data_IF_097492257130
#
_entry.id   IF_097492257130
#
_cell.length_a   1.000
_cell.length_b   1.000
_cell.length_c   1.000
_cell.angle_alpha   90.00
_cell.angle_beta   90.00
_cell.angle_gamma   90.00
#
_symmetry.space_group_name_H-M   'P 1'
#
loop_
_entity.id
_entity.type
_entity.pdbx_description
1 polymer ?
#
# COMPACT_ATOMS: atom_id res chain seq x y z
N UNK A 1 33.03 -5.97 -13.18
CA UNK A 1 32.00 -5.70 -14.03
C UNK A 1 31.67 -6.77 -14.81
N UNK A 2 32.27 -6.70 -15.71
CA UNK A 2 32.17 -8.36 -16.87
C UNK A 2 31.61 -9.61 -16.71
N UNK A 3 32.06 -10.04 -15.35
CA UNK A 3 31.76 -11.78 -14.66
C UNK A 3 30.24 -11.57 -13.83
N UNK A 4 29.90 -10.74 -13.16
CA UNK A 4 28.36 -10.67 -12.93
C UNK A 4 27.34 -10.69 -13.93
N UNK A 5 27.66 -9.81 -14.99
CA UNK A 5 26.74 -9.89 -16.29
C UNK A 5 26.74 -11.57 -17.25
N UNK A 6 27.62 -12.20 -17.22
CA UNK A 6 27.47 -13.74 -17.70
C UNK A 6 27.24 -14.70 -16.95
N UNK A 7 27.47 -14.65 -15.39
CA UNK A 7 26.43 -15.40 -14.21
C UNK A 7 25.05 -15.14 -14.05
N UNK A 8 24.64 -13.84 -13.94
CA UNK A 8 23.39 -13.58 -14.70
C UNK A 8 22.10 -14.16 -15.61
N UNK A 9 23.29 -13.70 -16.53
CA UNK A 9 22.64 -13.76 -17.95
C UNK A 9 22.57 -15.57 -17.90
N UNK A 10 22.90 -16.83 -17.80
CA UNK A 10 23.51 -17.57 -17.49
C UNK A 10 22.05 -18.17 -16.73
N UNK A 11 22.07 -17.61 -15.77
CA UNK A 11 20.99 -17.94 -14.40
C UNK A 11 19.51 -17.22 -15.67
N UNK A 12 19.80 -16.61 -16.09
CA UNK A 12 17.92 -16.00 -16.64
C UNK A 12 17.74 -16.95 -17.96
N UNK A 13 18.72 -17.10 -18.41
CA UNK A 13 18.29 -18.38 -19.60
C UNK A 13 17.60 -19.87 -18.96
N UNK A 14 18.53 -19.99 -17.91
CA UNK A 14 18.39 -21.34 -16.85
C UNK A 14 17.26 -21.69 -16.01
N UNK A 15 16.34 -20.08 -15.81
CA UNK A 15 15.13 -19.54 -15.09
C UNK A 15 13.88 -20.10 -16.07
N UNK A 16 13.91 -19.87 -17.28
CA UNK A 16 12.61 -20.28 -18.30
C UNK A 16 12.44 -21.57 -18.75
N UNK A 17 11.66 -22.09 -17.54
CA UNK A 17 11.50 -23.78 -17.87
C UNK A 17 10.45 -23.93 -19.08
N UNK A 18 10.08 -23.06 -19.40
CA UNK A 18 8.80 -23.33 -20.43
C UNK A 18 8.70 -22.05 -21.21
N UNK A 19 9.57 -21.54 -22.67
CA UNK A 19 9.10 -20.54 -23.60
C UNK A 19 7.82 -19.97 -23.68
N UNK A 20 6.95 -21.16 -24.11
CA UNK A 20 5.50 -21.03 -23.99
C UNK A 20 4.81 -20.40 -23.20
N UNK A 21 5.28 -20.74 -21.62
CA UNK A 21 4.26 -20.30 -20.78
C UNK A 21 4.66 -18.91 -20.33
N UNK A 22 6.01 -18.79 -20.55
CA UNK A 22 6.30 -17.48 -20.28
C UNK A 22 6.10 -16.37 -20.95
N UNK A 23 5.95 -16.66 -22.49
CA UNK A 23 5.18 -15.64 -23.05
C UNK A 23 3.55 -15.17 -22.70
N UNK A 24 3.18 -16.25 -22.61
CA UNK A 24 1.84 -15.83 -22.31
C UNK A 24 1.80 -15.15 -21.14
N UNK A 25 2.73 -15.48 -19.61
CA UNK A 25 2.72 -15.20 -18.91
C UNK A 25 2.78 -12.78 -18.75
N UNK A 26 4.20 -12.94 -20.02
CA UNK A 26 4.42 -11.57 -20.65
C UNK A 26 2.85 -10.96 -20.76
N UNK A 27 2.30 -11.35 -21.84
CA UNK A 27 1.05 -10.72 -22.54
C UNK A 27 0.07 -10.75 -21.54
N UNK A 28 -0.49 -11.73 -20.48
CA UNK A 28 -1.02 -11.70 -19.48
C UNK A 28 -0.73 -10.42 -18.38
N UNK A 29 0.46 -10.33 -18.54
CA UNK A 29 0.47 -9.30 -17.73
C UNK A 29 0.61 -7.84 -18.36
N UNK A 30 1.20 -7.53 -19.50
CA UNK A 30 0.79 -6.67 -19.86
C UNK A 30 -0.69 -6.46 -20.18
N UNK A 31 -1.50 -7.01 -20.44
CA UNK A 31 -2.93 -6.84 -20.58
C UNK A 31 -3.73 -6.49 -19.25
N UNK A 32 -3.55 -7.28 -18.47
CA UNK A 32 -3.21 -6.50 -17.15
C UNK A 32 -3.43 -5.15 -16.43
N UNK A 33 -2.11 -5.41 -16.91
CA UNK A 33 -1.88 -3.57 -16.85
C UNK A 33 -2.10 -2.36 -17.02
N UNK A 34 -2.42 -3.28 -18.51
CA UNK A 34 -3.78 -2.15 -19.46
C UNK A 34 -4.89 -2.02 -19.12
N UNK A 35 -5.45 -3.15 -18.60
CA UNK A 35 -6.60 -3.01 -18.18
C UNK A 35 -7.03 -2.35 -16.58
N UNK A 36 -5.86 -2.63 -15.88
CA UNK A 36 -5.85 -1.33 -14.58
C UNK A 36 -5.52 0.25 -14.99
N UNK A 37 -5.24 0.23 -16.00
CA UNK A 37 -5.08 1.37 -16.56
C UNK A 37 -6.22 2.01 -16.66
N UNK A 38 -7.27 1.03 -17.27
CA UNK A 38 -8.48 1.63 -18.18
C UNK A 38 -9.75 1.04 -17.24
N UNK A 39 -9.18 0.70 -15.75
CA UNK A 39 -10.14 -0.04 -15.79
C UNK A 39 -11.70 1.15 -15.14
N UNK A 40 -11.21 2.28 -15.06
CA UNK A 40 -11.99 3.72 -14.66
C UNK A 40 -12.72 3.90 -16.11
N UNK A 41 -12.20 3.58 -17.00
CA UNK A 41 -13.14 4.33 -17.86
C UNK A 41 -13.89 3.18 -18.55
N UNK A 42 -13.78 1.69 -17.82
CA UNK A 42 -14.52 0.48 -18.03
C UNK A 42 -15.72 0.35 -16.96
N UNK A 43 -15.59 0.81 -16.23
CA UNK A 43 -16.22 0.24 -15.07
C UNK A 43 -16.67 -0.66 -14.39
N UNK A 44 -14.79 -1.26 -14.55
CA UNK A 44 -14.81 -2.77 -13.99
C UNK A 44 -13.53 -2.59 -13.00
N UNK A 45 -14.07 -3.14 -11.76
CA UNK A 45 -12.86 -2.74 -10.28
C UNK A 45 -11.96 -3.65 -11.00
N UNK A 46 -10.83 -3.73 -10.13
CA UNK A 46 -9.56 -4.00 -10.14
C UNK A 46 -9.38 -5.66 -9.60
N UNK A 47 -10.26 -5.93 -8.33
CA UNK A 47 -9.96 -7.20 -8.05
C UNK A 47 -11.16 -8.25 -9.07
N UNK A 48 -11.81 -7.84 -9.89
CA UNK A 48 -11.93 -8.65 -11.32
C UNK A 48 -11.27 -9.02 -11.97
N UNK A 49 -10.47 -7.97 -12.16
CA UNK A 49 -9.83 -7.92 -13.42
C UNK A 49 -8.39 -8.75 -13.20
N UNK A 50 -7.77 -8.68 -11.90
CA UNK A 50 -6.76 -9.41 -11.09
C UNK A 50 -7.89 -10.93 -11.07
N UNK A 51 -9.07 -11.08 -11.03
CA UNK A 51 -9.21 -12.58 -10.83
C UNK A 51 -9.57 -13.44 -12.09
N UNK A 52 -10.04 -12.43 -13.09
CA UNK A 52 -10.16 -12.60 -14.66
C UNK A 52 -8.40 -13.28 -15.29
N UNK A 53 -7.81 -12.20 -14.82
CA UNK A 53 -6.28 -12.74 -15.44
C UNK A 53 -5.66 -13.87 -14.68
N UNK A 54 -5.80 -13.95 -13.25
CA UNK A 54 -5.20 -15.49 -12.59
C UNK A 54 -6.05 -16.29 -12.90
N UNK A 55 -7.61 -16.70 -13.56
CA UNK A 55 -8.45 -17.44 -13.85
C UNK A 55 -7.87 -17.80 -15.26
N UNK A 56 -7.35 -16.50 -16.20
CA UNK A 56 -6.93 -17.16 -17.67
C UNK A 56 -5.58 -17.90 -17.50
N UNK A 57 -4.56 -17.10 -16.12
CA UNK A 57 -3.05 -17.86 -16.25
C UNK A 57 -3.64 -19.22 -15.60
N UNK A 58 -4.26 -19.49 -15.19
CA UNK A 58 -3.74 -21.09 -14.61
C UNK A 58 -4.59 -21.69 -15.59
N UNK A 59 -5.76 -21.23 -16.60
CA UNK A 59 -6.30 -22.55 -17.66
C UNK A 59 -5.32 -22.49 -18.77
N UNK A 60 -4.78 -21.73 -18.87
CA UNK A 60 -3.33 -21.77 -19.65
C UNK A 60 -1.84 -22.03 -19.19
N UNK A 61 -1.85 -22.26 -18.62
CA UNK A 61 -0.55 -22.62 -18.11
C UNK A 61 -0.10 -23.70 -17.01
N UNK A 62 -1.65 -23.87 -15.99
CA UNK A 62 -1.65 -24.84 -15.03
C UNK A 62 -2.86 -25.64 -14.98
N UNK A 63 -3.57 -25.97 -16.01
CA UNK A 63 -4.98 -26.07 -15.80
C UNK A 63 -5.21 -27.58 -15.06
N UNK A 64 -4.16 -27.91 -14.80
CA UNK A 64 -4.15 -29.55 -13.71
C UNK A 64 -3.53 -29.38 -12.55
N UNK A 65 -3.46 -28.08 -11.97
CA UNK A 65 -2.90 -28.39 -10.81
C UNK A 65 -3.83 -26.92 -10.08
N UNK A 66 -4.94 -26.59 -10.44
CA UNK A 66 -5.83 -25.55 -9.89
C UNK A 66 -5.75 -25.49 -8.18
N UNK A 67 -5.85 -26.74 -7.85
CA UNK A 67 -5.75 -26.76 -5.83
C UNK A 67 -4.08 -26.52 -5.78
N UNK A 68 -3.64 -27.14 -6.46
CA UNK A 68 -2.22 -26.46 -5.92
C UNK A 68 -2.11 -24.67 -5.96
N UNK A 69 -2.55 -24.43 -6.80
CA UNK A 69 -2.28 -23.26 -7.30
C UNK A 69 -3.54 -22.28 -6.52
N UNK A 70 -4.62 -22.61 -5.79
CA UNK A 70 -4.61 -22.28 -4.71
C UNK A 70 -4.48 -21.83 -3.20
N UNK A 71 -3.86 -23.25 -2.94
CA UNK A 71 -2.36 -23.42 -2.10
C UNK A 71 -1.84 -22.21 -1.96
N UNK A 72 -0.87 -21.96 -2.99
CA UNK A 72 -0.51 -21.18 -3.22
C UNK A 72 -0.55 -19.63 -3.28
N UNK A 73 -2.29 -19.17 -2.75
CA UNK A 73 -2.48 -17.91 -2.86
C UNK A 73 -2.04 -17.85 -0.89
N UNK A 74 -1.90 -16.68 -0.62
CA UNK A 74 -1.66 -16.03 0.82
C UNK A 74 -2.88 -15.49 1.55
N UNK A 75 -3.77 -16.87 1.86
CA UNK A 75 -5.26 -17.06 2.50
C UNK A 75 -4.84 -15.99 4.25
N UNK A 76 -3.70 -16.34 4.82
CA UNK A 76 -3.73 -15.47 6.22
C UNK A 76 -3.60 -13.96 5.64
N UNK A 77 -3.32 -13.54 4.50
CA UNK A 77 -3.30 -12.08 4.56
C UNK A 77 -4.84 -11.39 4.02
N UNK A 78 -5.46 -12.68 3.36
CA UNK A 78 -6.88 -12.02 3.02
C UNK A 78 -8.03 -12.54 4.21
N UNK A 79 -7.74 -13.30 4.99
CA UNK A 79 -7.83 -13.19 6.47
C UNK A 79 -8.11 -12.16 7.40
N UNK A 80 -6.41 -11.75 7.20
CA UNK A 80 -6.08 -10.73 8.09
C UNK A 80 -6.78 -9.35 7.35
N UNK A 81 -7.24 -8.95 6.35
CA UNK A 81 -7.72 -7.95 6.06
C UNK A 81 -9.24 -7.96 6.46
N UNK A 82 -10.48 -9.47 6.96
CA UNK A 82 -11.26 -9.95 6.63
C UNK A 82 -11.51 -9.76 7.92
N UNK A 83 -10.63 -9.56 9.15
CA UNK A 83 -10.24 -9.39 10.51
C UNK A 83 -10.45 -7.79 10.57
N UNK A 84 -9.49 -7.21 9.87
CA UNK A 84 -9.09 -6.23 9.97
C UNK A 84 -10.43 -5.11 9.50
N UNK A 85 -11.14 -5.48 8.59
CA UNK A 85 -12.59 -4.71 8.30
C UNK A 85 -13.95 -4.75 9.25
N UNK A 86 -13.87 -6.58 9.74
CA UNK A 86 -14.80 -6.41 10.88
C UNK A 86 -14.07 -5.57 12.11
N UNK A 87 -13.15 -5.43 12.18
CA UNK A 87 -12.73 -4.63 14.09
C UNK A 87 -13.20 -3.26 13.30
N UNK A 88 -13.09 -2.66 12.12
CA UNK A 88 -13.22 -1.36 11.76
C UNK A 88 -14.21 -0.94 12.01
N UNK A 89 -15.64 -2.02 11.62
CA UNK A 89 -16.78 -1.48 11.29
C UNK A 89 -17.17 -2.00 13.11
N UNK A 90 -16.88 -2.66 13.95
CA UNK A 90 -16.83 -2.62 15.09
C UNK A 90 -17.11 -1.31 15.49
N UNK A 91 -15.50 -0.63 15.58
CA UNK A 91 -15.17 0.20 15.90
C UNK A 91 -15.76 1.44 15.50
N UNK A 92 -16.57 1.70 14.58
CA UNK A 92 -17.49 2.56 14.18
C UNK A 92 -18.64 2.37 14.48
N UNK A 93 -19.18 1.39 14.85
CA UNK A 93 -20.61 1.00 15.59
C UNK A 93 -19.88 1.66 17.36
N UNK A 94 -19.30 1.66 17.89
CA UNK A 94 -18.70 1.73 18.86
C UNK A 94 -18.68 3.69 19.09
N UNK A 95 -18.78 4.66 17.63
CA UNK A 95 -18.62 5.66 17.64
C UNK A 95 -16.97 6.18 17.89
N UNK A 96 -16.02 4.96 18.14
CA UNK A 96 -14.63 5.56 18.04
C UNK A 96 -13.96 6.81 17.19
N UNK A 97 -14.46 5.88 15.98
CA UNK A 97 -14.16 6.57 14.87
C UNK A 97 -14.48 8.28 14.45
N UNK A 98 -15.81 8.34 14.87
CA UNK A 98 -15.85 9.95 15.23
C UNK A 98 -15.58 10.33 16.17
N UNK A 99 -14.99 9.64 17.26
CA UNK A 99 -14.38 10.31 18.56
C UNK A 99 -12.67 10.82 17.89
N UNK A 100 -12.17 10.44 16.87
CA UNK A 100 -10.83 10.40 16.50
C UNK A 100 -11.68 11.42 15.50
N UNK A 101 -12.42 11.60 14.42
CA UNK A 101 -12.45 12.95 13.95
C UNK A 101 -12.53 14.06 14.48
N UNK A 102 -13.65 13.97 15.59
CA UNK A 102 -13.71 14.95 16.32
C UNK A 102 -12.01 15.59 17.22
N UNK A 103 -11.35 14.77 17.48
CA UNK A 103 -10.02 15.40 17.71
C UNK A 103 -9.50 15.84 16.90
N UNK A 104 -9.26 15.39 16.03
CA UNK A 104 -8.48 15.76 14.62
C UNK A 104 -9.23 17.24 14.30
N UNK A 105 -11.06 17.24 14.55
CA UNK A 105 -11.18 18.56 14.24
C UNK A 105 -10.76 19.64 14.97
N UNK A 106 -10.48 19.19 16.32
CA UNK A 106 -10.61 20.22 17.39
C UNK A 106 -9.02 20.75 17.68
N UNK A 107 -7.99 19.92 17.35
CA UNK A 107 -6.67 20.33 17.00
C UNK A 107 -6.20 21.21 15.89
N UNK A 108 -7.25 20.59 15.15
CA UNK A 108 -7.25 21.79 13.73
C UNK A 108 -7.91 22.96 13.95
N UNK A 109 -8.68 23.17 14.71
CA UNK A 109 -9.47 23.93 15.41
C UNK A 109 -10.38 24.73 14.53
N UNK A 110 -10.71 23.34 13.22
CA UNK A 110 -11.94 23.33 12.45
C UNK A 110 -11.41 23.87 11.34
N UNK A 111 -9.62 24.40 11.13
CA UNK A 111 -9.49 24.83 9.77
C UNK A 111 -9.11 23.25 9.28
N UNK A 112 -9.74 23.25 7.76
CA UNK A 112 -9.50 22.27 6.72
C UNK A 112 -7.92 22.04 6.47
N UNK A 113 -7.26 23.60 6.66
CA UNK A 113 -5.95 23.65 6.10
C UNK A 113 -4.90 22.89 7.09
N UNK A 114 -5.42 23.07 8.18
CA UNK A 114 -4.53 22.05 9.59
C UNK A 114 -5.36 21.21 9.49
N UNK A 115 -6.06 20.74 9.49
CA UNK A 115 -6.82 19.24 9.56
C UNK A 115 -5.82 18.07 7.77
N UNK A 116 -5.70 18.72 6.69
CA UNK A 116 -4.95 18.23 5.97
C UNK A 116 -3.70 17.71 6.39
N UNK A 117 -2.97 19.05 6.95
CA UNK A 117 -1.21 18.88 7.61
C UNK A 117 -1.42 17.96 8.69
N UNK A 118 -2.31 17.85 9.71
CA UNK A 118 -2.41 16.99 10.67
C UNK A 118 -2.58 15.48 10.03
N UNK A 119 -3.31 15.17 9.09
CA UNK A 119 -3.58 13.94 8.68
C UNK A 119 -2.11 13.33 8.21
N UNK A 120 -1.74 14.44 7.20
CA UNK A 120 -0.18 13.52 6.12
C UNK A 120 0.65 13.62 7.43
N UNK A 121 1.02 14.31 8.51
CA UNK A 121 1.97 14.07 9.16
C UNK A 121 1.47 13.03 9.82
N UNK A 122 0.55 12.79 10.80
CA UNK A 122 -0.22 11.60 11.47
C UNK A 122 0.20 10.20 10.73
N UNK A 123 -0.62 10.42 9.78
CA UNK A 123 -0.55 9.39 8.93
C UNK A 123 0.87 8.80 8.72
N UNK A 124 1.80 9.86 8.41
CA UNK A 124 3.29 9.06 8.25
C UNK A 124 3.85 8.77 9.57
N UNK A 125 3.58 9.68 10.56
CA UNK A 125 4.11 8.62 11.63
C UNK A 125 3.91 7.24 12.07
N UNK A 126 2.35 7.40 11.67
CA UNK A 126 1.90 6.53 12.81
C UNK A 126 1.58 5.29 11.59
N UNK A 127 1.79 5.58 9.99
CA UNK A 127 2.75 4.06 8.92
C UNK A 127 3.77 4.28 8.88
N UNK A 128 4.52 4.81 9.96
CA UNK A 128 6.11 3.99 10.06
C UNK A 128 6.21 2.80 11.08
N UNK A 129 4.95 2.60 11.87
CA UNK A 129 5.05 1.58 12.98
C UNK A 129 3.82 0.77 12.26
N UNK A 130 2.64 0.82 11.35
CA UNK A 130 1.78 -0.02 10.92
C UNK A 130 1.41 0.14 9.59
N UNK A 131 1.60 -0.64 8.89
CA UNK A 131 1.66 -0.84 7.78
C UNK A 131 0.53 -0.01 6.48
N UNK A 132 0.61 0.34 5.63
CA UNK A 132 -0.45 1.65 4.94
C UNK A 132 -1.52 0.86 4.69
N UNK A 133 -1.58 -0.23 4.43
CA UNK A 133 -3.13 -0.72 3.56
C UNK A 133 -3.97 -0.78 4.93
N UNK A 134 -3.63 -1.30 6.35
CA UNK A 134 -4.29 -1.29 7.59
C UNK A 134 -4.84 0.16 8.01
N UNK A 135 -3.59 0.66 7.94
CA UNK A 135 -3.90 2.28 8.12
C UNK A 135 -4.49 2.71 7.37
N UNK A 136 -4.47 3.13 6.33
CA UNK A 136 -5.45 3.96 5.30
C UNK A 136 -7.20 3.07 5.59
N UNK A 137 -7.02 2.12 5.22
CA UNK A 137 -8.32 1.80 5.23
C UNK A 137 -9.27 2.19 6.89
N UNK A 138 -8.75 2.43 7.97
CA UNK A 138 -8.89 2.65 9.09
C UNK A 138 -9.35 4.33 9.38
N UNK A 139 -8.32 5.00 8.71
CA UNK A 139 -8.68 6.37 8.50
C UNK A 139 -9.29 6.89 7.21
N UNK A 140 -9.56 5.75 5.94
CA UNK A 140 -10.90 6.57 5.53
C UNK A 140 -12.18 6.74 6.15
N UNK A 141 -12.54 6.05 6.68
CA UNK A 141 -14.36 6.23 7.92
C UNK A 141 -14.09 7.54 8.74
N UNK A 142 -12.55 7.70 9.21
CA UNK A 142 -12.58 9.00 10.00
C UNK A 142 -12.64 9.96 8.86
N UNK A 143 -12.28 10.26 8.02
CA UNK A 143 -12.21 11.71 6.70
C UNK A 143 -13.79 11.38 6.41
N UNK A 144 -14.09 10.62 6.22
CA UNK A 144 -15.57 10.85 6.01
C UNK A 144 -16.53 10.79 7.26
N UNK A 145 -16.05 10.81 8.56
CA UNK A 145 -16.71 10.99 9.28
C UNK A 145 -16.54 12.62 10.01
N UNK A 146 -15.50 12.97 9.11
CA UNK A 146 -14.94 14.73 9.23
C UNK A 146 -15.95 15.77 8.52
N UNK A 147 -16.42 15.03 7.23
CA UNK A 147 -17.14 15.52 6.02
C UNK A 147 -18.71 15.03 7.07
N UNK A 148 -18.92 14.40 7.37
CA UNK A 148 -20.09 14.18 8.21
C UNK A 148 -20.65 15.02 9.66
N UNK A 149 -19.88 15.64 10.19
CA UNK A 149 -19.06 16.24 11.13
C UNK A 149 -19.59 18.17 11.25
N UNK A 150 -18.63 18.41 9.98
CA UNK A 150 -18.57 19.70 9.59
C UNK A 150 -18.83 19.65 7.82
N UNK A 151 -19.36 19.39 6.93
CA UNK A 151 -19.70 19.42 5.99
C UNK A 151 -19.46 21.08 5.03
N UNK A 152 -19.52 21.80 5.90
CA UNK A 152 -18.80 23.13 4.96
C UNK A 152 -17.91 23.23 5.02
N UNK A 153 -16.95 23.09 6.08
CA UNK A 153 -15.80 23.08 5.88
C UNK A 153 -15.17 21.98 5.24
N UNK A 154 -15.44 21.04 5.17
CA UNK A 154 -15.25 19.71 4.54
C UNK A 154 -16.16 18.56 3.40
N UNK A 155 -16.41 19.80 3.05
CA UNK A 155 -17.67 19.69 1.71
C UNK A 155 -16.79 18.95 0.51
N UNK A 156 -15.47 19.06 0.32
CA UNK A 156 -14.51 18.73 -0.45
C UNK A 156 -13.48 17.73 -0.09
N UNK A 157 -13.35 16.26 0.09
CA UNK A 157 -12.62 15.16 0.99
C UNK A 157 -11.20 15.16 -0.34
N UNK A 158 -11.07 15.45 -1.65
CA UNK A 158 -9.93 15.28 -2.21
C UNK A 158 -8.79 15.90 -1.54
N UNK A 159 -8.23 17.03 -1.31
CA UNK A 159 -6.93 16.99 -0.27
C UNK A 159 -7.03 16.54 0.94
N UNK A 160 -7.96 15.93 1.38
CA UNK A 160 -7.81 14.74 2.29
C UNK A 160 -7.66 13.87 2.29
N UNK A 161 -7.99 13.26 1.26
CA UNK A 161 -7.19 11.89 0.00
C UNK A 161 -6.21 12.07 -0.44
N UNK A 162 -5.61 12.85 -0.51
CA UNK A 162 -4.28 13.44 -0.74
C UNK A 162 -3.31 13.24 0.39
N UNK A 163 -3.93 13.84 1.22
CA UNK A 163 -3.04 13.74 3.28
C UNK A 163 -2.91 12.78 3.21
N UNK A 164 -3.73 11.44 2.54
CA UNK A 164 -4.06 10.40 3.79
C UNK A 164 -2.78 9.99 2.88
N UNK A 165 -3.02 9.67 1.70
CA UNK A 165 -2.53 8.76 0.36
C UNK A 165 -0.41 8.88 0.75
N UNK A 166 -0.23 10.57 0.55
CA UNK A 166 1.47 10.88 0.70
C UNK A 166 1.99 10.68 2.15
N UNK A 167 0.81 10.57 3.44
CA UNK A 167 1.25 10.27 4.53
C UNK A 167 1.15 8.63 5.08
N UNK A 168 0.45 7.96 4.50
CA UNK A 168 0.42 6.84 4.40
C UNK A 168 1.45 6.03 3.66
N UNK A 169 1.71 6.58 2.50
CA UNK A 169 2.83 5.52 1.43
C UNK A 169 4.03 6.18 1.53
N UNK A 170 4.67 7.32 2.52
CA UNK A 170 5.55 7.59 2.57
C UNK A 170 6.27 7.40 3.94
N UNK A 171 5.22 7.19 5.05
CA UNK A 171 5.50 7.22 6.08
C UNK A 171 6.07 5.77 6.43
N UNK A 172 5.78 4.48 5.54
CA UNK A 172 6.23 3.47 6.07
C UNK A 172 8.13 3.44 5.88
N UNK A 173 8.60 4.40 5.26
CA UNK A 173 9.52 4.74 4.75
C UNK A 173 10.44 4.88 5.85
N UNK A 174 10.11 5.04 7.41
CA UNK A 174 10.32 5.85 8.70
C UNK A 174 11.31 4.51 9.11
N UNK A 175 10.56 3.74 8.83
CA UNK A 175 11.29 1.97 9.98
C UNK A 175 11.54 0.48 9.16
N UNK A 176 11.79 -0.17 9.28
CA UNK A 176 12.26 -1.51 8.75
C UNK A 176 10.68 -1.89 8.91
N UNK A 177 9.95 -1.88 9.90
CA UNK A 177 8.45 -2.79 10.17
C UNK A 177 7.45 -1.81 9.67
N UNK A 178 7.75 -0.92 8.63
CA UNK A 178 6.52 0.35 8.47
C UNK A 178 5.71 -0.15 6.61
N UNK A 179 6.46 -0.75 6.23
CA UNK A 179 5.95 -1.41 5.21
C UNK A 179 6.65 -3.24 5.01
N UNK A 180 5.75 -4.07 4.45
CA UNK A 180 5.97 -5.16 3.82
C UNK A 180 7.53 -5.56 3.00
N UNK A 181 7.47 -4.15 2.52
CA UNK A 181 8.55 -4.60 1.33
C UNK A 181 10.12 -3.99 2.16
N UNK A 182 10.12 -3.42 3.03
CA UNK A 182 11.33 -2.97 3.70
C UNK A 182 11.63 -4.21 4.52
N UNK A 183 10.52 -5.04 4.72
CA UNK A 183 10.31 -6.45 5.57
C UNK A 183 11.34 -7.41 4.30
N UNK A 184 10.81 -7.78 3.75
CA UNK A 184 11.09 -8.38 2.22
C UNK A 184 12.49 -7.91 1.83
N UNK A 185 12.77 -6.79 2.16
CA UNK A 185 14.32 -6.11 1.22
C UNK A 185 15.57 -6.51 2.33
N UNK A 186 15.22 -6.47 3.85
CA UNK A 186 15.96 -7.06 4.48
C UNK A 186 15.91 -8.10 4.76
N UNK A 187 14.71 -9.57 4.32
CA UNK A 187 14.91 -10.78 4.64
C UNK A 187 15.85 -11.18 3.48
N UNK A 188 15.54 -10.79 2.22
CA UNK A 188 16.38 -10.99 0.76
C UNK A 188 17.99 -10.84 1.24
N UNK A 189 18.17 -9.07 1.87
CA UNK A 189 19.51 -8.81 2.12
C UNK A 189 20.35 -9.96 2.87
N UNK A 190 19.52 -10.36 3.90
CA UNK A 190 20.31 -11.80 4.85
C UNK A 190 20.45 -12.81 4.16
N UNK A 191 19.43 -13.28 3.46
CA UNK A 191 19.34 -14.58 2.63
C UNK A 191 20.10 -14.81 1.32
N UNK A 192 20.81 -13.76 0.67
CA UNK A 192 20.99 -13.84 -0.82
C UNK A 192 22.92 -13.38 0.06
N UNK A 193 22.74 -12.36 0.47
CA UNK A 193 24.12 -11.59 0.79
C UNK A 193 24.89 -11.89 2.35
N UNK A 194 24.12 -12.83 2.93
CA UNK A 194 24.63 -12.50 4.42
C UNK A 194 24.67 -11.43 5.62
N UNK A 195 24.09 -10.12 4.79
CA UNK A 195 24.14 -9.00 5.26
C UNK A 195 22.82 -8.87 6.32
N UNK A 196 23.10 -8.23 7.58
CA UNK A 196 22.15 -7.68 8.34
C UNK A 196 21.87 -6.16 8.38
N UNK A 197 21.02 -6.07 8.75
CA UNK A 197 20.43 -4.31 9.23
C UNK A 197 19.77 -3.93 10.20
N UNK A 198 20.17 -3.62 11.23
CA UNK A 198 19.39 -3.40 12.21
C UNK A 198 18.46 -2.71 12.32
N UNK A 199 17.54 -2.81 13.00
CA UNK A 199 16.22 -1.83 13.38
C UNK A 199 16.80 -1.07 13.11
N UNK A 200 17.51 -0.22 14.16
CA UNK A 200 18.53 1.22 14.10
C UNK A 200 18.94 1.88 13.57
N UNK A 201 19.67 0.72 12.94
CA UNK A 201 20.47 1.40 11.35
C UNK A 201 19.45 1.79 10.49
N UNK A 202 18.49 1.19 9.89
CA UNK A 202 17.65 1.69 9.15
C UNK A 202 16.71 2.38 9.61
N UNK A 203 16.54 2.42 10.95
CA UNK A 203 15.61 3.85 11.33
C UNK A 203 16.39 5.24 11.31
N UNK A 204 17.57 4.98 12.07
CA UNK A 204 18.28 6.50 11.66
C UNK A 204 18.33 6.91 9.98
N UNK A 205 18.07 6.03 8.96
CA UNK A 205 18.07 6.99 7.68
C UNK A 205 16.83 7.16 7.30
N UNK A 206 15.99 5.98 7.89
CA UNK A 206 14.66 6.09 7.62
C UNK A 206 13.75 7.34 8.06
N UNK A 207 13.98 7.85 9.23
CA UNK A 207 13.50 8.91 10.01
C UNK A 207 13.77 10.08 9.05
N UNK A 208 14.66 10.23 8.51
CA UNK A 208 15.42 11.08 7.98
C UNK A 208 14.84 11.44 6.45
N UNK A 209 14.55 9.98 5.91
CA UNK A 209 13.69 10.29 4.96
C UNK A 209 12.17 10.54 5.04
N UNK A 210 11.61 9.87 5.91
CA UNK A 210 10.27 10.30 6.68
C UNK A 210 10.14 11.58 6.73
N UNK A 211 11.18 12.31 7.66
CA UNK A 211 10.89 13.67 8.06
C UNK A 211 11.07 14.83 6.92
N UNK A 212 12.01 14.48 5.42
CA UNK A 212 11.95 14.83 4.06
C UNK A 212 10.32 14.89 3.35
N UNK A 213 10.21 13.67 3.54
CA UNK A 213 8.95 13.59 2.20
C UNK A 213 7.77 13.99 3.04
N UNK A 214 7.58 13.86 4.71
CA UNK A 214 6.48 14.62 4.88
C UNK A 214 6.61 16.28 5.04
N UNK A 215 7.76 16.82 5.13
CA UNK A 215 7.75 18.13 4.46
C UNK A 215 7.32 18.79 3.26
N UNK A 216 8.16 18.12 2.66
CA UNK A 216 7.20 17.91 0.63
C UNK A 216 6.22 18.15 0.27
N UNK A 217 5.85 16.74 0.65
CA UNK A 217 4.38 16.08 0.72
C UNK A 217 3.10 17.55 1.52
N UNK A 218 3.75 17.82 2.84
CA UNK A 218 2.92 19.08 3.57
C UNK A 218 3.36 20.64 2.93
N UNK A 219 4.02 20.73 2.21
CA UNK A 219 4.38 21.68 1.51
C UNK A 219 3.35 21.60 0.09
N UNK A 220 3.63 20.84 -0.71
CA UNK A 220 2.90 20.31 -1.56
C UNK A 220 1.50 20.73 -1.19
N UNK A 221 1.06 20.12 -0.42
CA UNK A 221 -0.48 20.21 0.05
C UNK A 221 -1.35 21.53 0.36
N UNK A 222 -0.22 21.96 1.13
CA UNK A 222 -0.52 23.75 1.53
C UNK A 222 -0.17 24.81 0.38
N UNK A 223 0.26 24.46 -0.71
CA UNK A 223 0.35 25.53 -1.91
C UNK A 223 -0.59 24.78 -3.63
N UNK A 224 -1.04 23.78 -3.49
CA UNK A 224 -1.60 23.51 -4.45
C UNK A 224 -3.11 22.61 -4.11
N UNK A 225 -3.46 23.29 -2.55
CA UNK A 225 -4.78 22.57 -2.30
C UNK A 225 -4.93 23.44 -0.46
#
# INVERSE_FOLDING_TARGET
>A
TKRIGSELLLQTESAITNKKHFYISIALLCIAIVLFILQKSLGIESSFIALMIASIAMLLIRPKEVEKTLEEVEWSTILFFVGLFIMVGALEETGFLEYLAKHILALSRGSFQLAKVFVVNVSGFASAFVDNIPYTATMIPVIESMQKLDPQTFGNLEPMWWALSLGACLGGNGTAIGASANVIGLALLKKYYNKQISFLQFFKYGIVVLIVSLAISTAFLVVFF
#
